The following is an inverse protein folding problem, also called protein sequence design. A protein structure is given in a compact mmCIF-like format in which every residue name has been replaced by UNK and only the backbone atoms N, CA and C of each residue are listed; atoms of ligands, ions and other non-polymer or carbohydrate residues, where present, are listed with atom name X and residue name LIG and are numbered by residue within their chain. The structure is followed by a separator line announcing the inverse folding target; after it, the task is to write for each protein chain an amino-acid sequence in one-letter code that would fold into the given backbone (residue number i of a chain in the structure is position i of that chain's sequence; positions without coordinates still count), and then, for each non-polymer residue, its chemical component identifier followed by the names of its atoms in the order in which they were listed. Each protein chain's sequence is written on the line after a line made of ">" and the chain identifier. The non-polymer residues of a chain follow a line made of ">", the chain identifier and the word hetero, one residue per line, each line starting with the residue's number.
data_IF_376831636150
#
_entry.id   IF_376831636150
#
_cell.length_a   1.000
_cell.length_b   1.000
_cell.length_c   1.000
_cell.angle_alpha   90.00
_cell.angle_beta   90.00
_cell.angle_gamma   90.00
#
_symmetry.space_group_name_H-M   'P 1'
#
loop_
_entity.id
_entity.type
_entity.pdbx_description
1 polymer ?
#
# COMPACT_ATOMS: atom_id res chain seq x y z
N UNK A 1 17.67 -10.04 -14.40
CA UNK A 1 18.51 -8.95 -14.67
C UNK A 1 19.07 -8.94 -15.80
N UNK A 2 20.25 -9.87 -16.13
CA UNK A 2 21.01 -10.38 -17.09
C UNK A 2 20.09 -10.04 -18.87
N UNK A 3 19.26 -10.81 -19.23
CA UNK A 3 18.85 -10.86 -20.22
C UNK A 3 17.29 -9.63 -20.66
N UNK A 4 17.33 -8.79 -20.04
CA UNK A 4 16.60 -7.50 -20.24
C UNK A 4 17.50 -6.41 -20.56
N UNK A 5 18.79 -6.28 -20.03
CA UNK A 5 19.38 -5.55 -20.63
C UNK A 5 20.09 -5.86 -22.01
N UNK A 6 20.27 -7.00 -22.43
CA UNK A 6 20.81 -7.44 -24.07
C UNK A 6 19.42 -7.64 -24.95
N UNK A 7 18.16 -7.49 -24.29
CA UNK A 7 16.89 -7.12 -25.56
C UNK A 7 16.95 -5.55 -25.42
N UNK A 8 16.96 -4.85 -24.58
CA UNK A 8 16.83 -3.46 -24.71
C UNK A 8 17.83 -2.46 -25.56
N UNK A 9 18.92 -3.56 -25.40
CA UNK A 9 20.69 -2.94 -26.16
C UNK A 9 20.18 -3.24 -27.39
N UNK A 10 19.21 -4.36 -28.14
CA UNK A 10 19.13 -4.69 -29.47
C UNK A 10 17.77 -4.06 -30.31
N UNK A 11 17.10 -3.62 -29.32
CA UNK A 11 15.91 -2.83 -29.64
C UNK A 11 16.39 -1.50 -29.71
N UNK A 12 17.31 -0.87 -28.91
CA UNK A 12 17.65 0.54 -29.08
C UNK A 12 18.65 0.82 -30.10
N UNK A 13 19.21 -0.21 -30.22
CA UNK A 13 20.31 0.13 -31.48
C UNK A 13 19.76 -0.07 -32.66
N UNK A 14 18.50 -0.76 -32.93
CA UNK A 14 17.75 -0.58 -34.12
C UNK A 14 16.68 0.41 -34.25
N UNK A 15 15.92 1.05 -33.42
CA UNK A 15 15.58 2.67 -33.36
C UNK A 15 16.49 4.13 -33.33
N UNK A 16 17.42 3.47 -32.87
CA UNK A 16 18.70 5.02 -32.73
C UNK A 16 18.79 5.12 -34.28
N UNK A 17 19.39 3.87 -35.07
CA UNK A 17 19.88 4.15 -36.14
C UNK A 17 18.96 5.06 -37.25
N UNK A 18 17.52 4.29 -36.90
CA UNK A 18 16.39 5.16 -37.84
C UNK A 18 15.72 6.97 -37.45
N UNK A 19 15.96 6.79 -36.41
CA UNK A 19 16.28 8.29 -36.02
C UNK A 19 16.94 9.76 -35.62
N UNK A 20 18.36 8.67 -35.60
CA UNK A 20 19.41 9.74 -36.20
C UNK A 20 20.01 9.87 -37.30
N UNK A 21 19.09 9.28 -38.62
CA UNK A 21 19.23 9.82 -40.09
C UNK A 21 18.84 11.32 -40.10
N UNK A 22 17.61 12.05 -39.34
CA UNK A 22 16.79 12.90 -39.64
C UNK A 22 16.81 14.53 -39.14
N UNK A 23 17.34 14.53 -38.00
CA UNK A 23 17.40 15.54 -37.53
C UNK A 23 18.79 16.09 -37.12
N UNK A 24 19.45 17.06 -37.35
CA UNK A 24 21.01 17.61 -36.70
C UNK A 24 20.85 18.64 -35.36
N UNK A 25 20.18 17.77 -34.43
CA UNK A 25 19.62 17.98 -32.94
C UNK A 25 21.28 17.13 -32.06
N UNK A 26 21.69 18.32 -32.04
CA UNK A 26 23.13 18.55 -30.83
C UNK A 26 22.09 18.11 -29.51
N UNK A 27 21.70 16.86 -29.25
CA UNK A 27 21.69 16.77 -27.90
C UNK A 27 21.14 15.43 -27.96
N UNK A 28 22.04 14.59 -27.91
CA UNK A 28 21.67 13.37 -27.60
C UNK A 28 21.72 12.82 -26.24
N UNK A 29 20.60 13.38 -25.53
CA UNK A 29 19.74 12.74 -24.57
C UNK A 29 20.22 11.23 -24.53
N UNK A 30 21.18 10.46 -24.34
CA UNK A 30 21.01 8.91 -24.48
C UNK A 30 19.99 8.51 -23.97
N UNK A 31 18.97 7.49 -24.75
CA UNK A 31 17.85 6.67 -24.50
C UNK A 31 18.44 5.68 -23.22
N UNK A 32 19.51 5.28 -23.44
CA UNK A 32 19.19 4.47 -22.40
C UNK A 32 19.40 5.13 -21.14
N UNK A 33 20.25 6.28 -20.70
CA UNK A 33 20.35 7.02 -19.77
C UNK A 33 19.35 7.94 -19.27
N UNK A 34 17.91 7.86 -20.39
CA UNK A 34 17.31 8.77 -20.27
C UNK A 34 16.12 7.50 -19.21
N UNK A 35 16.16 6.04 -20.01
CA UNK A 35 15.38 5.02 -19.22
C UNK A 35 15.62 4.29 -17.81
N UNK A 36 17.01 4.51 -17.63
CA UNK A 36 17.82 4.28 -16.19
C UNK A 36 17.08 5.32 -15.09
N UNK A 37 17.26 6.51 -15.56
CA UNK A 37 16.36 7.73 -14.65
C UNK A 37 15.17 7.72 -14.49
N UNK A 38 14.35 7.56 -15.19
CA UNK A 38 12.59 6.96 -15.42
C UNK A 38 12.42 5.93 -14.66
N UNK A 39 13.24 4.89 -14.64
CA UNK A 39 13.07 3.67 -14.13
C UNK A 39 13.91 4.01 -12.07
N UNK A 40 14.93 4.36 -12.37
CA UNK A 40 14.94 4.89 -10.81
C UNK A 40 14.02 5.76 -9.99
N UNK A 41 13.40 6.53 -10.37
CA UNK A 41 12.40 7.50 -9.94
C UNK A 41 11.42 6.69 -9.75
N UNK A 42 10.72 5.88 -10.52
CA UNK A 42 9.60 4.92 -11.06
C UNK A 42 9.68 4.06 -9.13
N UNK A 43 11.04 3.39 -9.20
CA UNK A 43 11.14 2.50 -7.90
C UNK A 43 11.47 3.17 -7.36
N UNK A 44 12.24 4.38 -6.94
CA UNK A 44 11.66 5.45 -5.37
C UNK A 44 10.67 5.84 -5.06
N UNK A 45 9.72 6.39 -6.05
CA UNK A 45 8.58 7.23 -5.65
C UNK A 45 7.52 5.21 -5.38
N UNK A 46 7.69 4.40 -6.00
CA UNK A 46 6.87 2.92 -5.43
C UNK A 46 7.59 2.46 -3.88
N UNK A 47 8.68 2.78 -3.59
CA UNK A 47 9.25 2.61 -2.91
C UNK A 47 8.40 3.19 -1.41
N UNK A 48 8.55 4.82 -1.68
CA UNK A 48 7.76 5.49 -0.85
C UNK A 48 6.09 4.96 -1.01
N UNK A 49 5.84 4.51 -1.44
CA UNK A 49 3.92 4.18 -1.49
C UNK A 49 4.29 2.97 -0.64
N UNK A 50 5.31 1.88 -0.71
CA UNK A 50 4.97 1.06 0.12
C UNK A 50 5.82 1.07 1.43
N UNK A 51 6.43 1.79 1.80
CA UNK A 51 6.55 2.39 2.68
C UNK A 51 5.43 2.78 3.58
N UNK A 52 4.49 3.88 3.33
CA UNK A 52 3.08 3.86 3.69
C UNK A 52 2.22 3.48 3.92
N UNK A 53 2.07 1.92 3.25
CA UNK A 53 1.31 0.66 3.57
C UNK A 53 1.87 -0.04 4.54
N UNK A 54 3.37 -0.32 4.93
CA UNK A 54 3.81 -0.84 5.43
C UNK A 54 3.47 -0.21 7.44
N UNK A 55 3.50 1.42 7.28
CA UNK A 55 3.53 2.19 8.58
C UNK A 55 1.99 2.11 8.80
N UNK A 56 0.91 2.01 7.70
CA UNK A 56 -0.39 1.24 8.07
C UNK A 56 -0.74 0.06 8.82
N UNK A 57 0.36 -0.67 8.26
CA UNK A 57 -0.09 -2.43 8.64
C UNK A 57 0.67 -2.22 9.69
N UNK A 58 1.95 -1.95 10.29
CA UNK A 58 3.00 -1.79 11.93
C UNK A 58 1.76 -1.11 13.07
N UNK A 59 1.43 -0.24 12.57
CA UNK A 59 1.05 0.89 13.89
C UNK A 59 -0.37 -0.05 13.91
N UNK A 60 -0.88 -0.79 12.88
CA UNK A 60 -2.26 -1.38 13.14
C UNK A 60 -2.29 -2.43 14.02
N UNK A 61 -0.96 -3.31 13.82
CA UNK A 61 -0.33 -4.23 14.91
C UNK A 61 -0.52 -4.00 16.40
N UNK A 62 0.27 -2.96 16.47
CA UNK A 62 0.82 -1.97 17.76
C UNK A 62 -0.36 -2.02 18.32
N UNK A 63 -1.33 -1.20 17.67
CA UNK A 63 -2.62 -0.69 18.77
C UNK A 63 -3.34 -1.94 18.69
N UNK A 64 -3.56 -3.14 17.87
CA UNK A 64 -4.23 -4.12 18.02
C UNK A 64 -4.12 -5.15 19.44
N UNK A 65 -2.53 -4.69 19.35
CA UNK A 65 -1.84 -5.42 20.65
C UNK A 65 -1.79 -4.97 22.14
N UNK A 66 -1.96 -3.24 22.29
CA UNK A 66 -2.54 -2.69 23.15
C UNK A 66 -3.72 -2.84 23.16
N UNK A 67 -4.62 -2.59 22.38
CA UNK A 67 -6.36 -2.88 22.48
C UNK A 67 -6.33 -4.01 23.45
N UNK A 68 -5.97 -5.41 23.06
CA UNK A 68 -6.09 -6.53 23.29
C UNK A 68 -5.17 -6.53 25.30
N UNK A 69 -4.72 -6.01 25.19
CA UNK A 69 -4.15 -5.89 26.75
C UNK A 69 -5.10 -5.22 27.55
N UNK A 70 -5.55 -3.71 26.84
CA UNK A 70 -6.17 -3.10 27.51
C UNK A 70 -7.72 -4.02 28.17
N UNK A 71 -8.26 -4.73 26.76
CA UNK A 71 -9.64 -5.76 27.29
C UNK A 71 -9.00 -7.03 28.60
N UNK A 72 -7.75 -7.53 27.93
CA UNK A 72 -7.79 -8.57 29.07
C UNK A 72 -7.81 -8.26 30.34
N UNK A 73 -6.90 -6.59 30.86
CA UNK A 73 -7.25 -6.00 32.00
C UNK A 73 -8.79 -5.84 32.80
N UNK A 74 -9.30 -5.15 31.76
CA UNK A 74 -11.13 -5.43 31.96
C UNK A 74 -11.34 -6.59 32.60
N UNK A 75 -11.31 -7.19 31.64
CA UNK A 75 -11.94 -8.37 31.95
C UNK A 75 -11.18 -9.54 33.26
N UNK A 76 -10.05 -9.37 33.62
CA UNK A 76 -9.61 -9.98 34.50
C UNK A 76 -10.35 -10.63 35.82
N UNK A 77 -11.00 -10.03 36.22
CA UNK A 77 -11.85 -9.89 37.15
C UNK A 77 -13.17 -10.91 37.23
N UNK A 78 -13.54 -11.01 36.21
CA UNK A 78 -15.33 -10.83 34.97
C UNK A 78 -16.30 -10.19 35.82
N UNK A 79 -15.36 -9.44 36.51
CA UNK A 79 -16.42 -8.21 36.48
C UNK A 79 -16.39 -6.45 36.02
N UNK A 80 -17.28 -6.60 34.49
CA UNK A 80 -16.74 -4.89 34.39
C UNK A 80 -18.14 -4.12 34.82
N UNK A 81 -17.13 -3.63 35.82
CA UNK A 81 -17.93 -2.43 36.48
C UNK A 81 -17.33 -1.47 37.16
N UNK A 82 -18.05 0.00 37.44
CA UNK A 82 -17.09 1.20 37.60
C UNK A 82 -16.28 1.43 36.88
N UNK A 83 -16.11 2.81 37.06
CA UNK A 83 -15.10 4.63 36.65
C UNK A 83 -14.21 3.93 36.40
N UNK A 84 -13.37 2.94 36.33
CA UNK A 84 -11.69 2.14 36.12
C UNK A 84 -11.76 1.67 34.64
N UNK A 85 -12.98 0.68 34.59
CA UNK A 85 -13.67 -0.15 33.42
C UNK A 85 -13.93 1.00 32.40
N UNK A 86 -14.91 1.36 32.83
CA UNK A 86 -15.53 2.55 31.75
C UNK A 86 -14.58 3.47 31.17
N UNK A 87 -13.43 3.85 32.24
CA UNK A 87 -12.18 4.78 31.33
C UNK A 87 -11.34 3.96 30.50
N UNK A 88 -10.73 2.18 30.79
CA UNK A 88 -10.29 1.60 29.86
C UNK A 88 -10.89 1.33 28.53
N UNK A 89 -12.61 1.30 28.40
CA UNK A 89 -13.44 1.17 27.57
C UNK A 89 -13.30 2.42 26.61
N UNK A 90 -13.19 3.45 27.42
CA UNK A 90 -12.84 4.95 26.70
C UNK A 90 -11.56 4.79 26.18
N UNK A 91 -10.99 4.68 26.52
CA UNK A 91 -9.12 4.41 26.20
C UNK A 91 -9.01 3.64 24.53
N UNK A 92 -9.78 2.36 24.62
CA UNK A 92 -10.38 1.72 23.56
C UNK A 92 -11.02 2.59 22.35
N UNK A 93 -11.89 2.90 22.45
CA UNK A 93 -12.73 3.50 21.78
C UNK A 93 -11.66 4.69 20.87
N UNK A 94 -10.91 5.55 21.74
CA UNK A 94 -9.99 6.44 21.43
C UNK A 94 -9.02 5.95 20.63
N UNK A 95 -8.34 4.47 20.90
CA UNK A 95 -7.69 4.34 20.19
C UNK A 95 -8.29 3.03 18.74
N UNK A 96 -9.38 2.68 18.46
CA UNK A 96 -9.78 2.48 17.43
C UNK A 96 -10.44 3.78 16.42
N UNK A 97 -10.68 4.94 17.23
CA UNK A 97 -10.74 6.05 16.12
C UNK A 97 -10.10 6.92 15.48
N UNK A 98 -8.37 6.71 16.49
CA UNK A 98 -7.42 7.06 16.22
C UNK A 98 -6.64 6.49 14.83
N UNK A 99 -7.01 4.86 15.14
CA UNK A 99 -6.50 4.01 14.01
C UNK A 99 -7.45 3.86 12.91
N UNK A 100 -8.50 4.67 12.72
CA UNK A 100 -9.39 4.69 11.56
C UNK A 100 -8.47 5.65 10.76
N UNK A 101 -8.68 6.93 11.75
CA UNK A 101 -7.93 8.23 11.12
C UNK A 101 -6.68 8.24 10.31
N UNK A 102 -6.02 7.61 11.24
CA UNK A 102 -4.29 7.09 10.62
C UNK A 102 -4.28 6.33 9.93
N UNK A 103 -5.12 5.15 9.66
CA UNK A 103 -4.79 4.31 8.59
C UNK A 103 -5.35 5.16 7.01
N UNK A 104 -6.55 5.66 7.31
CA UNK A 104 -7.08 6.38 5.81
C UNK A 104 -5.98 7.59 5.56
N UNK A 105 -5.55 7.66 6.55
CA UNK A 105 -4.24 8.79 6.03
C UNK A 105 -3.37 8.56 5.37
N UNK A 106 -2.59 7.27 6.31
CA UNK A 106 -1.85 6.56 5.10
C UNK A 106 -2.21 6.47 3.94
N UNK A 107 -3.02 5.28 3.60
CA UNK A 107 -3.52 5.64 2.67
C UNK A 107 -3.54 6.34 1.08
N UNK A 108 -4.07 7.98 1.96
CA UNK A 108 -4.06 8.68 0.91
C UNK A 108 -2.67 9.20 0.85
N UNK A 109 -1.86 8.49 1.43
CA UNK A 109 -0.34 8.90 1.01
C UNK A 109 0.43 8.07 0.22
N UNK A 110 0.22 6.47 0.58
CA UNK A 110 0.25 5.47 -0.70
C UNK A 110 -0.53 5.61 -1.81
N UNK A 111 -1.71 5.77 -2.25
CA UNK A 111 -2.17 6.22 -3.62
C UNK A 111 -1.58 7.48 -4.38
N UNK A 112 -1.41 8.91 -3.45
CA UNK A 112 -0.84 9.77 -4.19
C UNK A 112 0.68 9.30 -4.92
N UNK A 113 1.54 8.76 -3.92
CA UNK A 113 3.00 8.50 -4.49
C UNK A 113 3.18 7.59 -5.39
N UNK A 114 2.24 6.31 -5.18
CA UNK A 114 1.32 5.24 -6.22
C UNK A 114 1.34 5.67 -7.50
N UNK A 115 0.46 7.11 -7.32
CA UNK A 115 0.41 7.57 -8.30
C UNK A 115 1.43 8.62 -9.51
N UNK A 116 1.79 9.11 -8.19
CA UNK A 116 3.10 9.51 -9.15
C UNK A 116 3.97 8.51 -10.23
N UNK A 117 4.36 7.44 -8.86
CA UNK A 117 5.09 6.04 -9.74
C UNK A 117 5.11 5.82 -10.93
N UNK A 118 3.07 5.63 -11.09
CA UNK A 118 2.57 4.81 -12.23
C UNK A 118 2.91 6.47 -13.81
N UNK A 119 2.44 7.23 -12.95
CA UNK A 119 3.11 8.33 -14.41
C UNK A 119 4.68 8.28 -15.10
N UNK A 120 5.50 7.88 -14.09
CA UNK A 120 6.84 7.58 -14.18
C UNK A 120 6.95 6.26 -15.58
N UNK A 121 6.10 5.13 -14.30
CA UNK A 121 6.03 3.84 -15.46
C UNK A 121 5.73 4.07 -17.46
N UNK A 122 4.53 5.07 -16.94
CA UNK A 122 3.71 5.03 -18.36
C UNK A 122 4.69 5.94 -19.18
N UNK A 123 5.79 7.05 -19.00
CA UNK A 123 6.55 7.40 -19.60
C UNK A 123 8.01 6.40 -19.83
N UNK A 124 8.10 5.42 -19.12
CA UNK A 124 8.91 4.59 -19.44
C UNK A 124 8.80 3.74 -20.66
N UNK A 125 7.03 3.14 -20.33
CA UNK A 125 6.50 2.06 -21.41
C UNK A 125 6.47 3.57 -23.17
N UNK A 126 6.16 4.49 -23.18
CA UNK A 126 6.86 4.96 -24.61
C UNK A 126 8.28 4.86 -24.72
N UNK A 127 8.76 4.84 -24.22
CA UNK A 127 10.39 4.63 -24.66
C UNK A 127 11.05 3.11 -25.06
N UNK A 128 10.46 2.20 -23.78
CA UNK A 128 10.59 0.96 -24.51
C UNK A 128 9.04 0.11 -24.72
N UNK A 129 8.27 0.62 -25.87
CA UNK A 129 7.07 -0.27 -25.48
C UNK A 129 6.73 -1.97 -25.80
N UNK A 130 7.99 -2.67 -25.49
CA UNK A 130 8.11 -4.01 -25.26
C UNK A 130 7.91 -4.46 -24.01
N UNK A 131 7.64 -3.48 -23.17
CA UNK A 131 7.48 -3.17 -21.24
C UNK A 131 5.80 -3.32 -21.72
N UNK A 132 5.10 -3.09 -22.62
CA UNK A 132 3.84 -2.84 -22.84
C UNK A 132 3.09 -4.18 -22.22
N UNK A 133 2.74 -4.33 -21.59
CA UNK A 133 2.82 -5.71 -20.50
C UNK A 133 2.19 -5.22 -18.96
N UNK A 134 1.56 -4.16 -19.19
CA UNK A 134 0.75 -4.20 -18.25
C UNK A 134 -1.01 -5.10 -17.92
N UNK A 135 -1.37 -5.24 -18.90
CA UNK A 135 -2.66 -6.24 -18.97
C UNK A 135 -1.70 -7.49 -18.90
N UNK A 136 -0.80 -8.09 -18.96
CA UNK A 136 -0.40 -9.57 -19.16
C UNK A 136 0.28 -9.37 -17.28
N UNK A 137 1.10 -8.45 -16.90
CA UNK A 137 1.20 -8.59 -15.63
C UNK A 137 0.40 -8.15 -14.45
N UNK A 138 -0.73 -7.53 -14.97
CA UNK A 138 -2.09 -7.58 -13.64
C UNK A 138 -2.71 -9.06 -13.76
N UNK A 139 -3.07 -9.51 -15.01
CA UNK A 139 -3.67 -10.32 -14.95
C UNK A 139 -3.13 -11.91 -14.06
N UNK A 140 -1.23 -11.41 -14.73
CA UNK A 140 -0.68 -12.22 -13.83
C UNK A 140 -0.21 -12.85 -12.37
N UNK A 141 -0.46 -11.03 -11.54
CA UNK A 141 -0.64 -11.15 -10.41
C UNK A 141 -1.79 -11.05 -9.78
N UNK A 142 -3.15 -10.61 -10.52
CA UNK A 142 -4.04 -11.12 -10.28
C UNK A 142 -4.56 -12.34 -9.93
N UNK A 143 -3.66 -13.24 -10.77
CA UNK A 143 -4.06 -14.88 -10.74
C UNK A 143 -3.31 -15.32 -9.08
N UNK A 144 -1.66 -14.65 -9.24
CA UNK A 144 -0.96 -15.80 -8.36
C UNK A 144 -1.26 -15.06 -7.35
N UNK A 145 -1.98 -13.90 -6.95
CA UNK A 145 -3.02 -13.55 -5.56
C UNK A 145 -3.87 -14.01 -5.15
N UNK A 146 -4.66 -14.57 -6.26
CA UNK A 146 -6.12 -15.93 -5.87
C UNK A 146 -5.44 -17.13 -6.13
N UNK A 147 -4.24 -17.71 -5.76
CA UNK A 147 -3.29 -18.79 -5.99
C UNK A 147 -3.08 -18.44 -4.20
N UNK A 148 -2.26 -18.16 -3.81
CA UNK A 148 -2.27 -17.62 -2.57
C UNK A 148 -3.21 -17.21 -1.32
N UNK A 149 -3.58 -16.10 -1.92
CA UNK A 149 -4.99 -15.86 -0.87
C UNK A 149 -6.34 -16.37 -0.86
N UNK A 150 -6.73 -16.49 -1.72
CA UNK A 150 -7.68 -17.32 -2.96
C UNK A 150 -8.75 -16.10 -3.61
N UNK A 151 -9.43 -16.54 -4.24
CA UNK A 151 -10.22 -15.62 -5.20
C UNK A 151 -10.89 -14.79 -4.24
N UNK A 152 -11.67 -15.05 -3.68
CA UNK A 152 -12.02 -13.45 -3.01
C UNK A 152 -12.02 -12.43 -2.17
N UNK A 153 -10.39 -12.98 -1.07
CA UNK A 153 -9.10 -11.58 -0.68
C UNK A 153 -8.83 -11.07 -1.82
N UNK A 154 -8.24 -11.99 -2.78
CA UNK A 154 -7.59 -12.01 -4.51
C UNK A 154 -8.59 -10.22 -5.01
N UNK A 155 -9.94 -10.56 -5.36
CA UNK A 155 -10.45 -9.56 -5.85
C UNK A 155 -10.91 -8.76 -5.14
N UNK A 156 -12.07 -9.25 -4.28
CA UNK A 156 -12.81 -7.98 -3.44
C UNK A 156 -12.91 -7.04 -1.65
N UNK A 157 -11.41 -7.55 -1.29
CA UNK A 157 -11.19 -6.80 -0.60
C UNK A 157 -9.94 -6.06 -0.77
N UNK A 158 -10.00 -4.73 -1.19
CA UNK A 158 -9.15 -4.11 -1.27
C UNK A 158 -8.38 -3.76 0.46
N UNK A 159 -7.21 -3.80 0.20
CA UNK A 159 -6.32 -3.83 2.00
C UNK A 159 -6.97 -2.55 2.51
N UNK A 160 -7.56 -1.43 1.81
CA UNK A 160 -7.90 -0.38 2.31
C UNK A 160 -9.00 -0.65 3.09
N UNK A 161 -9.99 -1.80 2.60
CA UNK A 161 -11.22 -1.35 3.86
C UNK A 161 -11.11 -2.52 5.15
N UNK A 162 -10.06 -3.46 5.22
CA UNK A 162 -9.96 -4.89 5.85
C UNK A 162 -9.03 -3.68 7.12
N UNK A 163 -8.16 -3.07 6.87
CA UNK A 163 -7.64 -2.25 7.70
C UNK A 163 -8.92 -1.65 8.17
N UNK A 164 -9.47 -0.61 8.28
CA UNK A 164 -10.45 0.57 8.66
C UNK A 164 -11.35 -0.56 9.30
N UNK A 165 -11.90 -1.36 8.50
CA UNK A 165 -13.01 -2.50 9.21
C UNK A 165 -12.86 -2.63 10.74
N UNK A 166 -11.12 -3.21 10.51
CA UNK A 166 -10.57 -3.95 11.87
C UNK A 166 -10.65 -2.64 12.92
N UNK A 167 -10.62 -1.48 12.94
CA UNK A 167 -10.18 -0.16 13.84
C UNK A 167 -11.89 0.13 14.49
N UNK A 168 -12.90 0.06 13.02
CA UNK A 168 -14.34 0.09 13.80
C UNK A 168 -14.65 -0.93 14.34
N UNK A 169 -14.31 -2.01 14.68
CA UNK A 169 -14.65 -2.98 15.28
C UNK A 169 -14.12 -2.67 16.38
N UNK A 170 -12.89 -2.00 16.65
CA UNK A 170 -12.64 -2.20 18.09
C UNK A 170 -13.43 -0.81 18.69
N UNK A 171 -13.77 -0.06 17.67
CA UNK A 171 -14.27 1.16 18.35
C UNK A 171 -15.75 0.68 18.84
N UNK A 172 -16.19 -0.77 18.44
CA UNK A 172 -18.61 -0.67 18.72
C UNK A 172 -17.41 -1.98 19.90
N UNK A 173 -16.32 -2.85 19.92
CA UNK A 173 -16.35 -3.49 21.42
C UNK A 173 -15.84 -2.41 22.52
N UNK A 174 -15.13 -1.01 22.26
CA UNK A 174 -15.32 -0.13 22.79
C UNK A 174 -16.17 -0.01 23.57
N UNK A 175 -16.92 0.76 22.71
CA UNK A 175 -18.21 1.17 23.03
C UNK A 175 -19.27 -0.28 23.89
N UNK A 176 -19.34 -1.60 22.85
CA UNK A 176 -19.92 -2.16 24.08
C UNK A 176 -19.25 -2.11 25.28
N UNK A 177 -18.35 -2.85 25.50
CA UNK A 177 -17.48 -2.75 27.08
C UNK A 177 -18.13 -1.25 27.89
N UNK A 178 -17.96 -0.15 27.44
CA UNK A 178 -18.69 0.84 28.63
C UNK A 178 -20.18 1.12 28.46
N UNK A 179 -20.85 0.76 28.00
CA UNK A 179 -22.43 0.22 27.92
C UNK A 179 -22.47 -1.07 28.92
N UNK A 180 -21.83 -1.67 29.29
CA UNK A 180 -21.86 -2.68 30.05
C UNK A 180 -21.59 -2.33 31.21
N UNK A 181 -20.23 -1.68 31.52
CA UNK A 181 -19.27 -1.27 32.93
C UNK A 181 -20.56 0.00 33.36
N UNK A 182 -21.08 0.81 32.41
CA UNK A 182 -21.93 2.05 32.99
C UNK A 182 -24.01 0.96 33.58
N UNK A 183 -24.10 0.28 33.24
CA UNK A 183 -25.06 -0.62 34.07
C UNK A 183 -25.50 -1.32 34.92
N UNK A 184 -24.16 -1.34 35.88
CA UNK A 184 -23.72 -1.72 37.02
C UNK A 184 -23.55 -1.15 38.01
#
# INVERSE_FOLDING_TARGET
>A
MIKLKSVLKAVLMTTSDKISSNAGLKEYVDIEKSADILQATFQHYFNMAMDHNAKAATTTNILLVVVGAIIAIIGHDNEIKGLVDSGGAIAVCVIGIFGVVWVRKQQERYHYWQSIALQYQEELIKIVPVLKTRDTYEKHAENVAAEEVGPILARRIYERHLWVTLHIIVVILGLGLFLISMKE
#
